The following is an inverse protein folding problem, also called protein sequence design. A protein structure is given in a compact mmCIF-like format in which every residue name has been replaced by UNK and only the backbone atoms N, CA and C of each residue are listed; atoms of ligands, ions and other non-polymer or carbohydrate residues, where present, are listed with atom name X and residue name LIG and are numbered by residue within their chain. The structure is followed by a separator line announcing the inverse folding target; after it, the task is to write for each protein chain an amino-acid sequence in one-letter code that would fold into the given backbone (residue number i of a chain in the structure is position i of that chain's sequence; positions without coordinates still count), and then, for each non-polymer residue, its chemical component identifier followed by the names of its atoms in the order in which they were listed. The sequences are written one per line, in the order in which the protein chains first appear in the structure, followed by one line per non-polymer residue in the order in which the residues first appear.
data_IF_411412149039
#
_entry.id   IF_411412149039
#
_cell.length_a   1.000
_cell.length_b   1.000
_cell.length_c   1.000
_cell.angle_alpha   90.00
_cell.angle_beta   90.00
_cell.angle_gamma   90.00
#
_symmetry.space_group_name_H-M   'P 1'
#
loop_
_entity.id
_entity.type
_entity.pdbx_description
1 polymer ?
#
# COMPACT_ATOMS: atom_id res chain seq x y z
N UNK A 1 11.74 -4.55 11.18
CA UNK A 1 11.17 -4.81 10.01
C UNK A 1 10.22 -3.39 9.84
N UNK A 2 9.88 -2.92 8.35
CA UNK A 2 8.73 -2.14 8.09
C UNK A 2 8.00 -2.62 8.64
N UNK A 3 6.89 -1.30 8.67
CA UNK A 3 5.31 -1.35 9.21
C UNK A 3 4.43 -1.88 7.95
N UNK A 4 3.58 -3.02 8.15
CA UNK A 4 2.85 -3.48 6.55
C UNK A 4 2.04 -2.48 5.68
N UNK A 5 1.74 -1.74 6.56
CA UNK A 5 1.37 0.14 5.95
C UNK A 5 2.15 0.46 4.87
N UNK A 6 3.34 0.82 5.01
CA UNK A 6 4.22 0.92 4.37
C UNK A 6 4.97 -0.06 3.31
N UNK A 7 4.96 -1.00 3.90
CA UNK A 7 5.49 -2.38 2.46
C UNK A 7 4.46 -2.40 1.74
N UNK A 8 2.49 -2.02 1.80
CA UNK A 8 2.51 -1.95 1.06
C UNK A 8 2.01 -0.80 0.35
N UNK A 9 2.53 0.36 0.80
CA UNK A 9 2.24 2.11 0.06
C UNK A 9 3.19 1.65 -1.11
N UNK A 10 4.30 1.21 -0.43
CA UNK A 10 5.52 1.02 -1.06
C UNK A 10 5.79 0.40 -2.46
N UNK A 11 4.66 -0.83 -2.18
CA UNK A 11 4.11 -1.81 -3.55
C UNK A 11 3.34 -0.75 -4.66
N UNK A 12 2.53 -0.09 -3.80
CA UNK A 12 1.20 0.40 -4.78
C UNK A 12 2.23 1.73 -5.40
N UNK A 13 3.08 2.81 -4.76
CA UNK A 13 3.73 3.62 -5.30
C UNK A 13 4.67 3.12 -6.98
N UNK A 14 5.81 1.77 -6.41
CA UNK A 14 6.39 1.01 -7.57
C UNK A 14 5.33 1.00 -8.68
N UNK A 15 4.51 0.77 -8.66
CA UNK A 15 3.22 0.50 -9.95
C UNK A 15 2.56 1.91 -10.25
N UNK A 16 2.66 2.68 -9.41
CA UNK A 16 1.58 3.83 -9.70
C UNK A 16 1.93 4.54 -11.45
N UNK A 17 1.11 4.74 -12.34
CA UNK A 17 -0.18 5.15 -11.97
C UNK A 17 -1.14 3.74 -11.70
N UNK A 18 -0.36 2.66 -12.22
CA UNK A 18 -1.35 1.66 -12.29
C UNK A 18 -2.72 1.32 -10.84
N UNK A 19 -3.47 0.46 -10.77
CA UNK A 19 -3.88 0.21 -9.56
C UNK A 19 -4.20 -1.75 -9.75
N UNK A 20 -4.55 -2.53 -8.45
CA UNK A 20 -4.58 -3.47 -8.90
C UNK A 20 -5.52 -3.82 -7.35
N UNK A 21 -6.17 -5.37 -7.52
CA UNK A 21 -6.91 -5.72 -6.56
C UNK A 21 -6.07 -6.43 -5.19
N UNK A 22 -7.03 -6.28 -4.39
CA UNK A 22 -5.76 -7.02 -2.81
C UNK A 22 -5.31 -8.11 -2.80
N UNK A 23 -6.17 -8.94 -3.66
CA UNK A 23 -5.75 -10.59 -4.01
C UNK A 23 -4.16 -10.12 -4.75
N UNK A 24 -3.80 -9.81 -5.88
CA UNK A 24 -2.79 -9.70 -6.58
C UNK A 24 -1.84 -8.79 -5.72
N UNK A 25 -1.98 -7.69 -5.05
CA UNK A 25 -1.39 -6.75 -4.24
C UNK A 25 -0.71 -8.21 -3.24
N UNK A 26 -1.05 -8.70 -2.78
CA UNK A 26 -0.70 -9.97 -1.61
C UNK A 26 0.18 -11.02 -2.49
N UNK A 27 -0.12 -11.25 -3.26
CA UNK A 27 0.32 -12.38 -4.17
C UNK A 27 1.81 -11.57 -4.94
N UNK A 28 1.93 -10.45 -5.03
CA UNK A 28 3.01 -9.88 -5.41
C UNK A 28 3.88 -9.47 -4.23
N UNK A 29 3.42 -9.31 -3.40
CA UNK A 29 4.37 -8.58 -1.90
C UNK A 29 5.01 -10.34 -1.13
N UNK A 30 4.05 -11.21 -1.82
CA UNK A 30 4.72 -12.70 -1.04
C UNK A 30 5.69 -13.29 -2.12
N UNK A 31 5.33 -13.20 -3.25
CA UNK A 31 6.46 -13.58 -4.21
C UNK A 31 7.62 -12.78 -3.96
N UNK A 32 7.95 -11.33 -3.90
CA UNK A 32 9.09 -11.01 -3.20
C UNK A 32 9.32 -10.79 -2.32
N UNK A 33 9.05 -12.11 -1.25
CA UNK A 33 9.51 -12.13 -0.06
C UNK A 33 9.00 -10.67 0.78
N UNK A 34 8.39 -9.67 0.77
CA UNK A 34 8.42 -8.77 1.12
C UNK A 34 6.71 -8.97 2.23
N UNK A 35 6.08 -9.76 1.68
CA UNK A 35 5.01 -10.12 3.10
C UNK A 35 5.17 -11.74 3.45
N UNK A 36 5.25 -11.16 4.93
CA UNK A 36 5.23 -13.18 5.71
C UNK A 36 3.72 -12.51 6.38
N UNK A 37 2.93 -12.38 5.99
CA UNK A 37 1.53 -12.06 6.57
C UNK A 37 0.03 -12.28 5.47
N UNK A 38 -0.76 -13.42 6.34
CA UNK A 38 -1.82 -13.90 5.29
C UNK A 38 -2.87 -12.50 4.41
N UNK A 39 -3.00 -13.17 3.04
CA UNK A 39 -4.10 -11.99 2.51
C UNK A 39 -4.92 -11.04 3.38
N UNK A 40 -5.87 -12.00 3.82
CA UNK A 40 -6.81 -11.41 4.91
C UNK A 40 -5.92 -9.68 5.92
N UNK A 41 -5.04 -10.08 5.84
CA UNK A 41 -3.84 -8.76 7.20
C UNK A 41 -4.35 -7.30 5.56
N UNK A 42 -3.84 -7.76 4.07
CA UNK A 42 -3.84 -6.96 3.34
C UNK A 42 -4.60 -6.29 2.91
N UNK A 43 -5.83 -6.75 3.08
CA UNK A 43 -7.36 -6.63 2.80
C UNK A 43 -7.73 -5.63 3.38
N UNK A 44 -7.39 -5.65 5.24
CA UNK A 44 -7.72 -5.05 6.21
C UNK A 44 -6.80 -3.56 6.40
N UNK A 45 -5.51 -3.77 6.05
CA UNK A 45 -4.61 -2.51 5.70
C UNK A 45 -5.14 -1.84 4.97
N UNK A 46 -5.23 -2.10 3.06
CA UNK A 46 -6.12 -1.32 2.72
C UNK A 46 -7.41 -0.90 2.32
N UNK A 47 -8.31 -1.74 3.47
CA UNK A 47 -9.53 -1.04 4.16
C UNK A 47 -9.20 0.36 4.73
N UNK A 48 -8.14 0.00 5.92
CA UNK A 48 -7.80 0.82 7.18
C UNK A 48 -7.23 2.41 5.76
N UNK A 49 -6.54 1.88 5.33
CA UNK A 49 -5.42 3.24 4.51
C UNK A 49 -6.69 4.18 3.65
N UNK A 50 -8.01 3.72 3.48
CA UNK A 50 -8.74 4.04 2.97
C UNK A 50 -9.75 5.03 3.40
N UNK A 51 -9.19 4.69 4.85
CA UNK A 51 -9.99 5.46 5.97
C UNK A 51 -9.39 6.57 6.55
N UNK A 52 -8.07 6.83 6.05
CA UNK A 52 -7.73 7.54 6.80
C UNK A 52 -7.77 9.37 5.83
N UNK A 53 -7.76 10.48 6.73
CA UNK A 53 -8.16 11.79 6.29
C UNK A 53 -6.73 12.53 6.03
N UNK A 54 -6.25 13.20 4.75
CA UNK A 54 -6.59 12.17 4.00
C UNK A 54 -6.39 10.72 3.17
N UNK A 55 -6.94 10.29 2.60
CA UNK A 55 -6.70 8.75 2.29
C UNK A 55 -5.54 8.56 1.64
N UNK A 56 -4.78 7.27 1.53
CA UNK A 56 -3.90 7.03 2.01
C UNK A 56 -3.32 6.42 0.22
N UNK A 57 -5.00 5.58 0.17
CA UNK A 57 -5.08 4.61 -0.78
C UNK A 57 -6.59 5.13 -1.12
N UNK A 58 -6.94 4.95 -2.88
CA UNK A 58 -8.21 5.28 -3.53
C UNK A 58 -8.51 3.62 -4.10
N UNK A 59 -10.23 3.66 -3.99
CA UNK A 59 -10.59 2.74 -4.79
C UNK A 59 -10.74 3.26 -6.65
N UNK A 60 -10.32 2.81 -7.47
CA UNK A 60 -10.39 3.16 -8.86
C UNK A 60 -11.24 2.17 -9.32
N UNK A 61 -11.33 1.28 -8.99
CA UNK A 61 -13.02 0.04 -9.62
C UNK A 61 -13.68 -0.59 -8.80
N UNK A 62 -14.86 -0.32 -8.00
CA UNK A 62 -15.78 -1.23 -7.26
C UNK A 62 -15.74 -2.68 -7.61
N UNK A 63 -15.82 -3.11 -8.98
CA UNK A 63 -16.33 -4.33 -9.13
C UNK A 63 -14.91 -5.26 -8.28
N UNK A 64 -14.03 -5.00 -8.89
CA UNK A 64 -13.00 -5.47 -8.34
C UNK A 64 -11.47 -5.36 -7.02
N UNK A 65 -12.30 -4.15 -6.44
CA UNK A 65 -11.80 -3.43 -5.50
C UNK A 65 -10.40 -2.55 -5.80
N UNK A 66 -9.75 -2.55 -6.56
CA UNK A 66 -8.77 -1.95 -7.56
C UNK A 66 -8.60 -0.62 -6.36
N UNK A 67 -7.46 -0.85 -5.77
CA UNK A 67 -6.70 0.34 -5.57
C UNK A 67 -5.52 1.17 -5.77
N UNK A 68 -5.10 2.31 -5.75
CA UNK A 68 -4.19 2.91 -6.30
C UNK A 68 -3.58 3.54 -5.13
N UNK A 69 -2.18 4.01 -4.70
CA UNK A 69 -1.49 5.16 -3.83
C UNK A 69 -2.27 6.49 -4.32
N UNK A 70 -2.91 7.49 -3.56
CA UNK A 70 -2.68 8.69 -3.49
C UNK A 70 -1.78 9.85 -3.59
N UNK A 71 -1.97 11.03 -3.56
CA UNK A 71 -0.69 12.16 -3.38
C UNK A 71 -0.36 11.94 -1.84
N UNK A 72 -1.28 11.89 -0.83
CA UNK A 72 -1.03 11.93 0.61
C UNK A 72 -0.28 10.18 0.91
N UNK A 73 -0.56 9.13 -0.06
CA UNK A 73 0.06 8.08 0.21
C UNK A 73 1.40 7.86 -0.14
N UNK A 74 1.78 9.04 -1.44
CA UNK A 74 3.14 9.06 -1.92
C UNK A 74 3.81 10.07 -1.10
N UNK A 75 3.66 11.36 -0.26
CA UNK A 75 3.97 12.10 0.69
C UNK A 75 4.35 11.18 2.02
N UNK A 76 3.60 10.13 2.52
CA UNK A 76 3.32 9.54 3.50
C UNK A 76 5.05 8.74 3.75
N UNK A 77 5.10 8.20 2.48
CA UNK A 77 6.26 7.53 1.95
C UNK A 77 7.37 8.42 2.35
N UNK A 78 7.74 9.58 1.39
CA UNK A 78 8.61 10.36 1.53
C UNK A 78 9.13 10.64 2.73
N UNK A 79 7.66 10.77 3.62
CA UNK A 79 8.37 11.05 5.66
C UNK A 79 9.27 10.16 5.55
N UNK A 80 8.85 8.75 5.78
CA UNK A 80 9.53 7.79 6.12
C UNK A 80 10.87 7.65 5.68
N UNK A 81 11.45 8.09 4.59
CA UNK A 81 12.40 7.87 3.96
C UNK A 81 13.36 9.38 3.96
N UNK A 82 13.01 9.85 4.35
CA UNK A 82 13.32 11.53 4.44
C UNK A 82 13.77 11.01 6.14
N UNK A 83 13.41 10.40 7.33
CA UNK A 83 13.68 10.00 8.51
C UNK A 83 14.81 8.91 8.69
N UNK A 84 14.85 8.27 7.86
CA UNK A 84 15.58 7.45 7.70
C UNK A 84 17.35 7.74 7.58
N UNK A 85 17.63 8.90 6.98
CA UNK A 85 18.21 9.60 6.43
C UNK A 85 19.24 10.43 7.45
N UNK A 86 18.54 10.77 8.44
CA UNK A 86 19.16 11.39 9.93
C UNK A 86 19.75 10.41 10.82
N UNK A 87 19.64 9.70 10.95
CA UNK A 87 19.94 8.50 11.74
C UNK A 87 21.47 8.06 11.05
#
# INVERSE_FOLDING_TARGET
MKPKDDVILAYLARIYPSAEPPKVIHWNLEKTGEADWVQMTTQRRLKKMEGHSPPLVEIVNEKGGYRRITDAGIAKLRELETTEEEY
#
